data_IF_759545002108
#
_entry.id   IF_759545002108
#
_cell.length_a   1.000
_cell.length_b   1.000
_cell.length_c   1.000
_cell.angle_alpha   90.00
_cell.angle_beta   90.00
_cell.angle_gamma   90.00
#
_symmetry.space_group_name_H-M   'P 1'
#
loop_
_entity.id
_entity.type
_entity.pdbx_description
1 polymer ?
#
# COMPACT_ATOMS: atom_id res chain seq x y z
N UNK A 1 50.31 33.50 60.01
CA UNK A 1 51.15 34.68 60.74
C UNK A 1 52.08 33.79 60.09
N UNK A 2 53.04 33.14 59.94
CA UNK A 2 54.28 32.59 59.62
C UNK A 2 54.05 31.85 58.23
N UNK A 3 52.94 31.24 57.93
CA UNK A 3 52.50 30.57 56.53
C UNK A 3 52.41 31.68 55.42
N UNK A 4 52.00 32.82 55.77
CA UNK A 4 51.49 33.90 55.30
C UNK A 4 52.66 34.79 54.61
N UNK A 5 53.80 34.68 55.63
CA UNK A 5 55.13 35.75 55.05
C UNK A 5 56.19 34.93 54.25
N UNK A 6 55.99 33.40 54.06
CA UNK A 6 56.79 32.56 53.62
C UNK A 6 56.28 31.66 51.93
N UNK A 7 55.14 32.06 51.80
CA UNK A 7 55.31 31.62 50.35
C UNK A 7 54.29 30.61 50.55
N UNK A 8 54.24 29.96 51.66
CA UNK A 8 53.51 28.20 51.57
C UNK A 8 51.93 28.07 51.64
N UNK A 9 51.43 29.28 52.43
CA UNK A 9 50.25 29.32 51.76
C UNK A 9 49.47 29.16 50.35
N UNK A 10 50.23 30.27 49.93
CA UNK A 10 50.17 30.53 48.61
C UNK A 10 50.31 29.07 47.37
N UNK A 11 51.31 28.15 47.76
CA UNK A 11 51.85 26.67 47.33
C UNK A 11 50.30 25.88 47.58
N UNK A 12 50.16 26.32 49.10
CA UNK A 12 49.55 24.88 49.26
C UNK A 12 47.69 24.72 48.21
N UNK A 13 47.65 26.42 48.05
CA UNK A 13 46.18 26.81 47.30
C UNK A 13 46.49 26.55 45.90
N UNK A 14 47.96 27.06 45.44
CA UNK A 14 48.18 26.32 44.05
C UNK A 14 48.21 24.54 44.11
N UNK A 15 48.73 24.26 44.87
CA UNK A 15 48.54 22.48 44.88
C UNK A 15 46.97 22.29 44.85
N UNK A 16 46.00 22.83 45.86
CA UNK A 16 44.82 22.44 46.27
C UNK A 16 43.86 22.84 44.40
N UNK A 17 44.20 23.61 44.10
CA UNK A 17 43.99 23.70 42.62
C UNK A 17 43.98 23.53 41.57
N UNK A 18 45.26 23.09 41.58
CA UNK A 18 46.03 21.89 40.31
C UNK A 18 45.25 20.35 40.85
N UNK A 19 44.75 20.15 42.01
CA UNK A 19 44.57 18.47 42.28
C UNK A 19 42.89 18.56 41.73
N UNK A 20 42.50 19.72 42.11
CA UNK A 20 40.95 19.82 41.66
C UNK A 20 40.84 20.03 40.37
N UNK A 21 41.82 20.15 39.51
CA UNK A 21 41.99 20.76 37.86
C UNK A 21 42.32 19.56 37.53
N UNK A 22 43.19 18.57 38.26
CA UNK A 22 43.11 17.17 37.77
C UNK A 22 42.16 16.28 38.19
N UNK A 23 41.47 16.25 38.96
CA UNK A 23 40.33 15.51 39.20
C UNK A 23 39.22 15.94 38.26
N UNK A 24 38.92 17.36 38.30
CA UNK A 24 38.03 17.71 37.19
C UNK A 24 38.90 17.26 35.69
N UNK A 25 39.36 17.07 34.82
CA UNK A 25 40.15 16.50 33.92
C UNK A 25 40.11 14.88 33.49
N UNK A 26 40.40 14.38 35.03
CA UNK A 26 40.20 13.02 34.93
C UNK A 26 38.79 12.65 34.76
N UNK A 27 37.74 12.93 35.54
CA UNK A 27 36.06 12.83 35.16
C UNK A 27 36.05 13.30 33.78
N UNK A 28 36.63 14.16 32.81
CA UNK A 28 36.36 14.79 31.59
C UNK A 28 36.68 13.40 31.03
N UNK A 29 37.88 12.91 31.35
CA UNK A 29 38.58 11.61 30.49
C UNK A 29 37.58 10.56 30.63
N UNK A 30 37.42 10.62 31.78
CA UNK A 30 36.54 8.72 31.68
C UNK A 30 35.15 9.24 30.99
N UNK A 31 34.39 10.27 31.49
CA UNK A 31 33.16 10.11 30.24
C UNK A 31 33.51 10.07 29.36
N UNK A 32 34.56 10.64 28.29
CA UNK A 32 34.75 10.79 27.28
C UNK A 32 35.69 9.35 26.63
N UNK A 33 35.91 8.19 27.11
CA UNK A 33 36.37 6.90 26.83
C UNK A 33 35.18 6.12 27.21
N UNK A 34 34.11 6.64 28.01
CA UNK A 34 32.90 5.88 28.29
C UNK A 34 31.67 6.00 26.86
N UNK A 35 32.23 6.89 26.64
CA UNK A 35 31.33 7.91 24.95
C UNK A 35 31.77 7.01 24.12
N UNK A 36 33.27 6.86 23.67
CA UNK A 36 34.18 6.09 22.38
C UNK A 36 33.53 4.80 22.40
N UNK A 37 33.65 3.93 24.16
CA UNK A 37 33.08 2.68 24.44
C UNK A 37 31.64 2.82 23.92
N UNK A 38 31.02 3.52 24.73
CA UNK A 38 29.34 3.21 23.46
C UNK A 38 29.38 2.93 22.13
N UNK A 39 29.40 4.41 21.85
CA UNK A 39 29.56 4.81 20.10
C UNK A 39 30.11 3.33 19.57
N UNK A 40 31.45 2.58 20.16
CA UNK A 40 32.01 1.69 19.57
C UNK A 40 31.05 0.11 19.69
N UNK A 41 30.81 0.39 20.42
CA UNK A 41 29.53 -0.87 20.48
C UNK A 41 28.28 -0.68 19.93
N UNK A 42 27.27 0.48 19.64
CA UNK A 42 26.49 0.55 19.29
C UNK A 42 27.24 0.80 17.65
N UNK A 43 27.64 1.25 16.94
CA UNK A 43 28.25 0.24 15.76
C UNK A 43 28.63 -1.21 15.49
N UNK A 44 29.09 -1.36 16.73
CA UNK A 44 29.34 -3.04 15.88
C UNK A 44 27.76 -3.54 16.71
N UNK A 45 26.66 -3.78 16.67
CA UNK A 45 25.49 -3.87 17.04
C UNK A 45 24.84 -3.68 15.50
N UNK A 46 25.34 -2.46 14.72
CA UNK A 46 24.50 -1.89 13.60
C UNK A 46 25.85 -2.66 12.58
N UNK A 47 26.49 -3.21 12.87
CA UNK A 47 27.25 -4.20 11.79
C UNK A 47 26.51 -5.52 11.85
N UNK A 48 26.15 -6.08 13.17
CA UNK A 48 26.09 -7.09 13.51
C UNK A 48 24.50 -7.08 12.39
N UNK A 49 23.50 -6.42 12.55
CA UNK A 49 22.19 -6.44 12.12
C UNK A 49 22.44 -6.13 10.41
N UNK A 50 23.73 -5.44 9.70
CA UNK A 50 24.07 -5.77 8.80
C UNK A 50 24.12 -7.02 8.21
N UNK A 51 25.41 -7.61 8.95
CA UNK A 51 25.69 -8.64 8.15
C UNK A 51 24.62 -9.60 8.56
N UNK A 52 23.96 -9.83 9.75
CA UNK A 52 22.32 -11.03 9.68
C UNK A 52 21.26 -10.82 8.56
N UNK A 53 21.04 -9.57 8.34
CA UNK A 53 20.06 -9.13 6.87
C UNK A 53 20.58 -9.55 5.84
N UNK A 54 22.33 -8.97 5.22
CA UNK A 54 22.91 -9.77 4.24
C UNK A 54 22.73 -11.75 3.85
N UNK A 55 22.90 -12.03 5.26
CA UNK A 55 23.02 -13.17 5.25
C UNK A 55 21.64 -13.96 5.62
N UNK A 56 20.00 -12.92 5.58
CA UNK A 56 19.11 -13.70 4.93
C UNK A 56 18.33 -12.95 4.11
N UNK A 57 19.02 -11.70 3.73
CA UNK A 57 19.28 -11.73 1.94
C UNK A 57 19.46 -12.93 1.24
N UNK A 58 20.51 -13.09 1.20
CA UNK A 58 21.30 -14.55 0.83
C UNK A 58 20.89 -15.87 0.45
N UNK A 59 20.15 -16.26 2.42
CA UNK A 59 19.59 -17.32 2.37
C UNK A 59 17.65 -17.18 1.32
N UNK A 60 17.74 -16.20 1.04
CA UNK A 60 16.48 -15.71 0.70
C UNK A 60 16.38 -15.96 -0.82
N UNK A 61 17.28 -15.45 -1.46
CA UNK A 61 17.52 -15.17 -2.93
C UNK A 61 17.68 -17.21 -3.41
N UNK A 62 18.63 -17.55 -2.23
CA UNK A 62 18.80 -19.32 -2.75
C UNK A 62 17.65 -19.92 -2.59
N UNK A 63 16.59 -19.42 -1.92
CA UNK A 63 15.57 -20.10 -1.80
C UNK A 63 14.47 -19.74 -2.93
N UNK A 64 14.44 -18.50 -3.26
CA UNK A 64 13.71 -18.31 -5.03
C UNK A 64 14.53 -18.66 -5.90
N UNK A 65 15.98 -18.78 -5.94
CA UNK A 65 16.24 -19.57 -7.14
C UNK A 65 16.32 -21.56 -7.18
N UNK A 66 16.04 -21.76 -5.58
CA UNK A 66 15.57 -23.24 -5.95
C UNK A 66 14.01 -23.70 -6.08
N UNK A 67 13.16 -22.53 -5.93
CA UNK A 67 11.67 -22.65 -5.90
C UNK A 67 11.77 -21.74 -7.42
N UNK A 68 12.34 -21.20 -8.17
CA UNK A 68 12.40 -21.00 -10.09
C UNK A 68 13.13 -22.19 -10.47
N UNK A 69 13.52 -22.74 -10.08
CA UNK A 69 14.80 -24.24 -10.26
C UNK A 69 13.23 -25.32 -10.46
N UNK A 70 12.93 -25.72 -9.37
CA UNK A 70 11.79 -26.25 -8.81
C UNK A 70 10.98 -26.06 -10.03
N UNK A 71 10.44 -24.81 -10.29
CA UNK A 71 9.49 -24.74 -11.03
C UNK A 71 9.76 -24.79 -12.64
N UNK A 72 10.72 -24.91 -13.11
CA UNK A 72 11.59 -25.30 -14.34
C UNK A 72 11.06 -27.08 -14.81
N UNK A 73 10.84 -27.50 -13.56
CA UNK A 73 10.85 -29.05 -14.03
C UNK A 73 9.25 -28.49 -14.59
N UNK A 74 8.64 -27.86 -14.41
CA UNK A 74 6.88 -27.91 -14.98
C UNK A 74 6.69 -26.87 -15.96
N UNK A 75 6.90 -27.27 -16.87
CA UNK A 75 6.84 -26.43 -18.41
C UNK A 75 6.84 -24.83 -18.66
N UNK A 76 7.93 -24.41 -19.06
CA UNK A 76 8.30 -23.35 -19.68
C UNK A 76 6.90 -22.18 -19.81
N UNK A 77 5.71 -22.05 -19.27
CA UNK A 77 4.71 -21.78 -19.74
C UNK A 77 4.66 -20.60 -19.29
N UNK A 78 4.61 -19.07 -19.53
CA UNK A 78 4.38 -18.33 -19.08
C UNK A 78 3.61 -16.82 -19.82
N UNK A 79 2.98 -15.92 -19.01
CA UNK A 79 2.25 -15.13 -20.05
C UNK A 79 2.86 -14.70 -21.57
N UNK A 80 2.43 -14.60 -22.20
CA UNK A 80 3.11 -13.78 -23.25
C UNK A 80 3.12 -12.32 -23.13
N UNK A 81 2.07 -11.57 -22.48
CA UNK A 81 2.33 -9.94 -22.44
C UNK A 81 1.31 -9.98 -20.94
N UNK A 82 1.30 -9.11 -20.19
CA UNK A 82 0.63 -8.57 -19.33
C UNK A 82 0.52 -7.19 -19.28
N UNK A 83 -0.77 -5.89 -19.14
CA UNK A 83 -0.84 -5.06 -18.87
C UNK A 83 -1.89 -4.29 -17.94
N UNK A 84 -1.15 -3.83 -17.09
CA UNK A 84 -2.19 -2.76 -16.36
C UNK A 84 -2.96 -1.63 -17.03
N UNK A 85 -4.07 -1.59 -17.19
CA UNK A 85 -5.25 -0.65 -17.93
C UNK A 85 -5.97 -0.60 -16.96
N UNK A 86 -5.99 1.08 -17.17
CA UNK A 86 -6.77 1.96 -16.08
C UNK A 86 -7.47 3.03 -16.98
N UNK A 87 -8.48 4.20 -16.32
CA UNK A 87 -9.14 5.33 -17.19
C UNK A 87 -9.71 4.79 -18.31
N UNK A 88 -9.48 5.86 -19.14
CA UNK A 88 -9.70 6.07 -20.41
C UNK A 88 -9.55 5.06 -21.44
N UNK A 89 -8.32 4.44 -21.09
CA UNK A 89 -7.38 3.10 -21.73
C UNK A 89 -7.82 1.26 -21.69
N UNK A 90 -8.82 1.35 -20.40
CA UNK A 90 -9.43 0.40 -19.86
C UNK A 90 -10.30 0.01 -20.60
N UNK A 91 -12.03 1.40 -21.11
CA UNK A 91 -12.38 1.51 -21.59
C UNK A 91 -12.25 0.95 -23.01
N UNK A 92 -11.75 1.50 -23.50
CA UNK A 92 -11.40 1.86 -25.10
C UNK A 92 -10.88 0.23 -25.29
N UNK A 93 -9.92 -0.45 -24.65
CA UNK A 93 -9.19 -2.05 -24.56
C UNK A 93 -10.63 -2.81 -24.18
N UNK A 94 -11.32 -2.75 -22.88
CA UNK A 94 -12.86 -3.59 -23.33
C UNK A 94 -13.58 -3.63 -24.41
N UNK A 95 -14.32 -2.21 -24.74
CA UNK A 95 -14.60 -2.10 -26.17
C UNK A 95 -13.98 -2.63 -27.36
N UNK A 96 -12.82 -2.74 -27.47
CA UNK A 96 -12.16 -3.25 -28.56
C UNK A 96 -12.43 -5.33 -28.59
N UNK A 97 -12.28 -5.47 -27.19
CA UNK A 97 -12.21 -6.88 -27.05
C UNK A 97 -13.55 -7.76 -26.86
N UNK A 98 -14.68 -6.20 -26.48
CA UNK A 98 -16.55 -6.47 -26.81
C UNK A 98 -16.73 -6.67 -28.52
N UNK A 99 -15.86 -5.94 -29.43
CA UNK A 99 -16.05 -5.33 -30.61
C UNK A 99 -15.44 -6.93 -31.45
N UNK A 100 -15.19 -7.38 -30.54
CA UNK A 100 -14.59 -9.30 -31.48
C UNK A 100 -15.77 -9.94 -32.23
N UNK A 101 -16.44 -10.35 -33.37
CA UNK A 101 -17.17 -11.09 -32.97
C UNK A 101 -16.91 -12.31 -33.93
N UNK A 102 -17.57 -13.49 -33.91
CA UNK A 102 -16.89 -14.97 -34.04
C UNK A 102 -17.97 -15.89 -34.89
N UNK A 103 -18.23 -16.97 -35.42
CA UNK A 103 -19.60 -17.55 -35.44
C UNK A 103 -20.49 -17.88 -34.58
N UNK A 104 -21.07 -18.56 -34.72
CA UNK A 104 -22.24 -19.06 -33.81
C UNK A 104 -20.99 -19.99 -32.56
N UNK A 105 -21.45 -19.63 -31.39
CA UNK A 105 -20.35 -20.17 -30.39
C UNK A 105 -19.08 -20.50 -30.23
N UNK A 106 -18.57 -18.62 -30.90
CA UNK A 106 -17.06 -18.53 -31.04
C UNK A 106 -16.59 -17.99 -30.10
N UNK A 107 -16.73 -17.14 -29.47
CA UNK A 107 -16.48 -16.52 -28.22
C UNK A 107 -16.92 -17.22 -26.68
N UNK A 108 -15.98 -17.64 -26.26
CA UNK A 108 -16.23 -18.14 -24.57
C UNK A 108 -15.70 -16.99 -23.60
N UNK A 109 -16.58 -16.67 -23.04
CA UNK A 109 -16.51 -16.10 -21.53
C UNK A 109 -16.69 -16.88 -20.64
N UNK A 110 -15.50 -16.81 -19.22
CA UNK A 110 -16.04 -17.69 -18.31
C UNK A 110 -15.14 -16.51 -17.43
N UNK A 111 -15.89 -16.52 -15.61
CA UNK A 111 -15.55 -16.32 -14.46
C UNK A 111 -14.82 -17.25 -13.90
N UNK A 112 -13.52 -17.37 -14.14
CA UNK A 112 -12.61 -18.23 -12.93
C UNK A 112 -12.41 -17.89 -11.07
N UNK A 113 -12.64 -18.76 -10.25
CA UNK A 113 -12.68 -18.86 -9.14
C UNK A 113 -11.29 -19.31 -8.58
N UNK A 114 -11.49 -20.58 -8.37
CA UNK A 114 -10.42 -21.46 -7.10
C UNK A 114 -10.04 -22.52 -8.45
N UNK A 115 -11.06 -23.27 -9.20
CA UNK A 115 -11.26 -24.39 -9.84
C UNK A 115 -11.17 -23.91 -11.47
N UNK A 116 -10.27 -24.37 -12.03
CA UNK A 116 -10.74 -24.25 -13.66
C UNK A 116 -11.68 -25.10 -14.28
N UNK A 117 -12.41 -24.70 -14.81
CA UNK A 117 -13.49 -25.60 -15.58
C UNK A 117 -12.83 -26.65 -17.02
N UNK A 118 -13.47 -27.74 -16.88
CA UNK A 118 -12.69 -28.83 -17.78
C UNK A 118 -13.10 -28.33 -19.50
N UNK A 119 -14.03 -27.11 -19.57
CA UNK A 119 -14.03 -26.64 -20.95
C UNK A 119 -12.48 -26.11 -21.44
N UNK A 120 -12.37 -25.63 -20.28
CA UNK A 120 -11.17 -24.10 -20.42
C UNK A 120 -9.76 -25.39 -20.37
N UNK A 121 -9.70 -26.49 -19.68
CA UNK A 121 -8.72 -27.14 -19.54
C UNK A 121 -8.59 -27.29 -21.05
N UNK A 122 -9.57 -28.45 -21.41
CA UNK A 122 -9.74 -28.93 -23.52
C UNK A 122 -9.38 -28.19 -24.19
N UNK A 123 -9.70 -26.77 -23.65
CA UNK A 123 -9.52 -25.82 -25.05
C UNK A 123 -8.33 -25.15 -24.92
N UNK A 124 -7.86 -24.69 -23.66
CA UNK A 124 -6.06 -24.43 -23.14
C UNK A 124 -5.07 -25.48 -23.08
N UNK A 125 -5.87 -26.44 -22.97
CA UNK A 125 -4.28 -27.69 -22.87
C UNK A 125 -4.01 -27.21 -21.59
N UNK A 126 -2.61 -27.23 -21.85
CA UNK A 126 -1.07 -26.82 -21.04
C UNK A 126 -1.40 -25.59 -20.10
N UNK A 127 -1.96 -24.43 -21.37
CA UNK A 127 -1.96 -23.17 -20.90
C UNK A 127 -2.99 -23.22 -19.51
N UNK A 128 -3.93 -23.83 -19.70
CA UNK A 128 -5.01 -24.06 -18.55
C UNK A 128 -3.92 -24.04 -17.03
N UNK A 129 -3.19 -24.37 -16.67
CA UNK A 129 -2.23 -24.04 -15.48
C UNK A 129 -2.18 -22.44 -15.52
N UNK A 130 -1.88 -21.74 -16.61
CA UNK A 130 -1.73 -19.92 -16.26
C UNK A 130 -3.15 -19.75 -15.72
N UNK A 131 -4.03 -20.20 -16.50
CA UNK A 131 -5.08 -19.55 -15.44
C UNK A 131 -5.62 -19.92 -14.21
N UNK A 132 -5.05 -21.25 -13.55
CA UNK A 132 -5.40 -21.29 -12.49
C UNK A 132 -4.40 -20.17 -11.56
N UNK A 133 -3.27 -20.39 -12.15
CA UNK A 133 -2.33 -18.81 -10.95
C UNK A 133 -2.79 -17.75 -11.12
N UNK A 134 -3.36 -17.25 -12.33
CA UNK A 134 -3.95 -15.91 -12.66
C UNK A 134 -5.49 -16.07 -12.04
N UNK A 135 -6.09 -16.81 -11.53
CA UNK A 135 -7.60 -16.62 -10.89
C UNK A 135 -7.43 -15.95 -9.14
N UNK A 136 -8.31 -15.30 -8.67
CA UNK A 136 -9.73 -15.10 -9.60
C UNK A 136 -9.43 -14.44 -10.65
N UNK A 137 -10.10 -14.87 -12.04
CA UNK A 137 -9.95 -14.01 -13.61
C UNK A 137 -10.84 -14.42 -14.36
N UNK A 138 -11.37 -13.11 -15.05
CA UNK A 138 -12.36 -13.19 -16.41
C UNK A 138 -11.80 -14.01 -17.46
N UNK A 139 -12.21 -15.00 -18.01
CA UNK A 139 -11.21 -15.84 -19.43
C UNK A 139 -11.70 -15.58 -20.18
N UNK A 140 -11.33 -14.63 -21.37
CA UNK A 140 -11.96 -14.85 -22.92
C UNK A 140 -10.99 -14.93 -23.68
N UNK A 141 -11.64 -16.13 -24.83
CA UNK A 141 -11.09 -17.22 -25.44
C UNK A 141 -11.69 -17.85 -26.56
N UNK A 142 -11.55 -17.53 -28.05
CA UNK A 142 -11.95 -17.47 -29.21
C UNK A 142 -12.12 -19.24 -29.79
N UNK A 143 -12.85 -19.73 -30.63
CA UNK A 143 -12.97 -21.13 -30.86
C UNK A 143 -11.70 -21.23 -32.09
N UNK A 144 -11.27 -20.55 -32.77
CA UNK A 144 -9.80 -20.21 -32.88
C UNK A 144 -8.44 -20.28 -32.34
N UNK A 145 -8.46 -20.07 -31.54
CA UNK A 145 -7.43 -19.77 -30.41
C UNK A 145 -6.45 -18.63 -30.73
N UNK A 146 -7.24 -18.02 -31.37
CA UNK A 146 -6.44 -16.46 -31.66
C UNK A 146 -6.75 -15.52 -30.71
N UNK A 147 -7.46 -15.49 -30.00
CA UNK A 147 -7.89 -14.44 -28.79
C UNK A 147 -7.68 -15.32 -27.49
N UNK A 148 -7.03 -15.67 -26.60
CA UNK A 148 -6.86 -16.29 -25.06
C UNK A 148 -6.32 -15.12 -24.34
N UNK A 149 -7.29 -14.73 -23.55
CA UNK A 149 -6.12 -13.50 -22.80
C UNK A 149 -7.28 -14.28 -20.75
N UNK A 150 -6.94 -13.23 -19.99
CA UNK A 150 -7.41 -13.26 -18.61
C UNK A 150 -7.19 -11.91 -18.12
N UNK A 151 -8.53 -11.47 -17.66
CA UNK A 151 -8.75 -10.09 -17.23
C UNK A 151 -9.18 -10.52 -15.78
N UNK A 152 -8.28 -9.77 -15.13
CA UNK A 152 -8.53 -9.45 -13.17
C UNK A 152 -9.45 -8.23 -13.27
N UNK A 153 -10.76 -8.81 -12.41
CA UNK A 153 -11.43 -7.63 -12.50
C UNK A 153 -12.18 -6.90 -10.86
N UNK A 154 -12.59 -5.52 -11.46
CA UNK A 154 -12.66 -5.13 -9.84
C UNK A 154 -13.38 -5.65 -8.68
N UNK A 155 -14.72 -5.91 -9.28
CA UNK A 155 -15.81 -6.10 -8.66
C UNK A 155 -16.56 -7.72 -9.29
N UNK A 156 -15.90 -8.96 -9.36
CA UNK A 156 -16.12 -10.05 -10.20
C UNK A 156 -17.17 -10.58 -9.94
N UNK A 157 -18.16 -10.89 -10.95
CA UNK A 157 -19.35 -11.40 -10.48
C UNK A 157 -19.06 -13.12 -10.32
N UNK A 158 -19.90 -13.57 -10.22
CA UNK A 158 -20.46 -15.32 -9.47
C UNK A 158 -19.79 -15.72 -10.57
N UNK A 159 -19.23 -17.24 -10.67
CA UNK A 159 -18.73 -18.40 -11.53
C UNK A 159 -19.79 -18.51 -12.28
N UNK A 160 -19.04 -18.33 -14.16
CA UNK A 160 -20.19 -18.52 -14.91
C UNK A 160 -18.89 -18.95 -16.12
N UNK A 161 -19.65 -19.50 -17.37
CA UNK A 161 -18.84 -20.35 -18.39
C UNK A 161 -20.34 -20.29 -19.63
N UNK A 162 -19.86 -19.11 -20.81
CA UNK A 162 -21.15 -19.37 -21.53
C UNK A 162 -20.05 -18.90 -22.43
N UNK A 163 -20.90 -19.69 -23.73
CA UNK A 163 -20.09 -19.26 -25.32
C UNK A 163 -21.33 -18.44 -26.36
N UNK A 164 -20.59 -17.62 -26.57
CA UNK A 164 -21.54 -16.32 -27.30
C UNK A 164 -20.84 -16.22 -28.78
N UNK A 165 -21.23 -15.45 -29.72
CA UNK A 165 -20.77 -14.54 -30.51
C UNK A 165 -19.83 -13.21 -30.25
N UNK A 166 -20.04 -13.05 -28.87
CA UNK A 166 -19.08 -11.84 -28.61
C UNK A 166 -18.98 -12.43 -27.51
N UNK A 167 -17.76 -11.40 -26.63
CA UNK A 167 -17.09 -11.42 -25.51
C UNK A 167 -18.26 -10.81 -24.28
N UNK A 168 -18.89 -11.23 -23.27
CA UNK A 168 -19.39 -10.66 -22.71
C UNK A 168 -18.84 -10.08 -21.42
N UNK A 169 -18.42 -9.30 -21.38
CA UNK A 169 -17.85 -8.33 -20.27
C UNK A 169 -18.42 -7.21 -19.52
N UNK A 170 -19.35 -7.15 -18.44
CA UNK A 170 -20.11 -6.29 -18.17
C UNK A 170 -19.39 -4.76 -17.76
N UNK A 171 -19.93 -4.07 -17.78
CA UNK A 171 -19.29 -2.30 -17.43
C UNK A 171 -19.01 -2.66 -15.79
N UNK A 172 -19.75 -3.13 -15.34
CA UNK A 172 -20.09 -3.12 -13.68
C UNK A 172 -19.12 -3.95 -13.24
N UNK A 173 -18.26 -4.98 -13.55
CA UNK A 173 -17.37 -5.63 -13.12
C UNK A 173 -15.87 -5.10 -13.43
N UNK A 174 -16.07 -3.77 -13.62
CA UNK A 174 -14.71 -3.47 -14.01
C UNK A 174 -14.78 -1.78 -13.36
N UNK A 175 -15.98 -1.08 -13.60
CA UNK A 175 -15.62 0.17 -12.90
C UNK A 175 -17.45 0.29 -12.34
N UNK A 176 -17.45 1.40 -11.62
CA UNK A 176 -19.20 1.54 -10.94
C UNK A 176 -19.71 2.37 -11.86
N UNK A 177 -20.67 1.75 -12.23
CA UNK A 177 -21.80 2.70 -13.48
C UNK A 177 -22.41 3.42 -12.50
N UNK A 178 -22.62 3.68 -11.22
CA UNK A 178 -23.50 4.69 -10.32
C UNK A 178 -22.51 5.04 -9.86
N UNK A 179 -22.71 6.67 -9.55
CA UNK A 179 -21.62 7.55 -8.90
C UNK A 179 -21.13 7.00 -7.23
N UNK A 180 -19.99 6.89 -7.36
CA UNK A 180 -19.42 5.93 -5.49
C UNK A 180 -18.74 7.12 -4.82
N UNK A 181 -18.91 7.32 -3.54
CA UNK A 181 -17.91 7.88 -2.89
C UNK A 181 -16.67 7.39 -2.76
N UNK A 182 -15.72 8.36 -2.60
CA UNK A 182 -14.03 7.42 -2.50
C UNK A 182 -13.61 8.68 -1.79
N UNK A 183 -12.92 7.89 -0.49
CA UNK A 183 -12.14 8.46 0.52
C UNK A 183 -10.75 8.10 0.39
N UNK A 184 -9.59 9.57 0.67
CA UNK A 184 -8.29 8.82 0.63
C UNK A 184 -7.99 9.13 2.44
N UNK A 185 -7.39 8.01 3.06
CA UNK A 185 -7.65 8.26 4.35
C UNK A 185 -5.65 8.06 4.60
N UNK A 186 -5.12 9.22 5.03
CA UNK A 186 -3.75 8.88 6.04
C UNK A 186 -3.43 9.12 7.23
N UNK A 187 -2.58 8.80 7.96
CA UNK A 187 -2.65 9.63 9.62
C UNK A 187 -2.41 11.29 9.38
N UNK A 188 -2.50 12.36 8.30
CA UNK A 188 -2.13 13.53 8.65
C UNK A 188 -2.98 13.89 6.59
N UNK A 189 -3.49 13.41 6.24
CA UNK A 189 -4.36 13.86 4.94
C UNK A 189 -5.80 13.17 5.47
N UNK A 190 -6.62 13.88 4.63
CA UNK A 190 -7.71 13.38 3.99
C UNK A 190 -8.42 13.44 2.83
N UNK A 191 -8.97 13.31 1.89
CA UNK A 191 -9.83 13.74 0.73
C UNK A 191 -10.76 12.89 0.24
N UNK A 192 -11.69 13.91 -0.36
CA UNK A 192 -12.88 12.84 -0.50
C UNK A 192 -13.68 13.63 -1.60
N UNK A 193 -13.78 12.66 -2.80
CA UNK A 193 -14.25 12.36 -3.79
C UNK A 193 -15.40 11.34 -4.13
N UNK A 194 -15.92 12.17 -5.63
CA UNK A 194 -17.24 11.61 -6.16
C UNK A 194 -16.93 10.89 -7.72
N UNK A 195 -16.82 9.28 -7.53
CA UNK A 195 -16.06 8.47 -8.71
C UNK A 195 -17.49 8.33 -9.67
N UNK A 196 -17.21 8.87 -11.00
CA UNK A 196 -18.75 7.72 -11.79
C UNK A 196 -18.11 6.95 -12.96
N UNK A 197 -17.18 6.17 -12.34
CA UNK A 197 -16.69 5.25 -13.81
C UNK A 197 -15.77 5.65 -14.37
N UNK A 198 -15.07 6.98 -14.30
CA UNK A 198 -14.58 7.71 -15.48
C UNK A 198 -13.43 8.63 -14.47
N UNK A 199 -14.34 9.94 -13.66
CA UNK A 199 -14.25 10.78 -13.44
C UNK A 199 -14.21 10.94 -12.38
N UNK A 200 -12.80 11.80 -11.53
CA UNK A 200 -12.99 11.68 -10.23
C UNK A 200 -13.30 13.33 -10.12
N UNK A 201 -14.56 13.41 -9.07
CA UNK A 201 -15.00 14.84 -8.63
C UNK A 201 -14.58 15.18 -6.88
N UNK A 202 -13.66 16.15 -6.99
CA UNK A 202 -13.10 16.77 -5.36
C UNK A 202 -13.74 17.04 -4.79
N UNK A 203 -14.38 17.30 -3.92
CA UNK A 203 -15.36 17.42 -3.03
C UNK A 203 -14.78 18.15 -1.86
N UNK A 204 -14.13 17.79 -1.06
CA UNK A 204 -13.36 18.62 0.10
C UNK A 204 -11.96 17.41 0.98
N UNK A 205 -11.24 18.23 1.25
CA UNK A 205 -9.79 18.16 1.78
C UNK A 205 -9.32 18.54 3.47
N UNK A 206 -9.02 17.88 3.93
CA UNK A 206 -7.95 17.54 5.30
C UNK A 206 -6.67 17.36 5.38
N UNK A 207 -5.55 18.49 5.79
CA UNK A 207 -4.77 18.37 5.89
C UNK A 207 -3.55 18.69 7.47
N UNK A 208 -3.76 17.64 8.15
CA UNK A 208 -3.53 17.91 9.55
C UNK A 208 -1.70 18.21 9.90
N UNK A 209 -1.10 19.05 10.28
CA UNK A 209 0.03 19.19 10.59
C UNK A 209 0.71 18.26 11.91
N UNK A 210 1.05 17.19 11.66
CA UNK A 210 1.15 15.88 12.61
C UNK A 210 2.67 15.55 13.19
N UNK A 211 3.41 15.96 14.08
CA UNK A 211 4.65 15.59 14.66
C UNK A 211 5.39 14.54 14.34
N UNK A 212 6.27 14.67 13.23
CA UNK A 212 6.64 13.67 12.84
C UNK A 212 7.65 12.82 14.24
N UNK A 213 8.03 11.75 13.72
CA UNK A 213 9.16 11.06 15.06
C UNK A 213 10.67 11.29 14.88
N UNK A 214 10.53 12.05 16.02
CA UNK A 214 12.47 12.20 16.78
C UNK A 214 12.89 11.09 16.98
N UNK A 215 14.12 11.00 16.17
CA UNK A 215 15.07 9.33 16.57
C UNK A 215 15.69 9.91 17.86
N UNK A 216 15.78 10.89 18.68
CA UNK A 216 16.26 11.23 19.95
C UNK A 216 15.65 10.03 20.79
N UNK A 217 15.98 9.17 21.10
CA UNK A 217 15.79 8.18 22.43
C UNK A 217 15.53 9.20 23.41
N UNK A 218 14.86 9.50 24.41
CA UNK A 218 15.31 9.81 25.57
C UNK A 218 13.65 9.83 26.27
N UNK A 219 13.62 10.56 27.74
CA UNK A 219 12.30 10.67 28.37
C UNK A 219 11.21 11.24 27.91
N UNK A 220 11.20 12.21 27.13
CA UNK A 220 10.28 13.14 26.38
C UNK A 220 9.99 12.29 25.34
N UNK A 221 10.31 11.01 25.04
CA UNK A 221 9.82 10.21 23.46
C UNK A 221 8.14 9.62 23.90
N UNK A 222 8.23 9.10 24.95
CA UNK A 222 6.46 8.79 25.22
C UNK A 222 5.51 10.15 25.38
N UNK A 223 5.90 11.14 25.81
CA UNK A 223 4.94 12.41 25.58
C UNK A 223 4.85 12.64 24.15
N UNK A 224 6.06 12.62 22.87
CA UNK A 224 5.63 12.85 21.62
C UNK A 224 5.01 11.89 21.26
N UNK A 225 5.02 11.02 21.30
CA UNK A 225 3.68 9.34 20.98
C UNK A 225 2.72 9.97 21.02
N UNK A 226 2.20 10.12 22.42
CA UNK A 226 1.25 10.40 23.11
C UNK A 226 0.19 11.30 22.46
N UNK A 227 1.07 12.65 22.23
CA UNK A 227 0.64 13.67 21.08
C UNK A 227 0.43 13.51 19.92
N UNK A 228 1.15 12.45 19.45
CA UNK A 228 1.03 12.13 17.68
C UNK A 228 -0.35 11.77 17.54
N UNK A 229 0.08 10.57 18.38
CA UNK A 229 -1.23 9.56 18.32
C UNK A 229 -2.70 10.49 18.86
N UNK A 230 -2.61 11.12 19.55
CA UNK A 230 -4.06 12.32 20.03
C UNK A 230 -3.92 13.07 18.50
N UNK A 231 -3.28 14.14 17.80
CA UNK A 231 -3.19 14.28 16.47
C UNK A 231 -3.77 13.43 15.47
N UNK A 232 -3.68 12.17 15.62
CA UNK A 232 -3.99 10.98 14.38
C UNK A 232 -4.97 11.18 15.01
N UNK A 233 -5.86 10.58 15.89
CA UNK A 233 -7.25 10.57 16.50
C UNK A 233 -7.76 11.39 16.22
N UNK A 234 -7.68 12.68 16.33
CA UNK A 234 -8.22 13.95 15.98
C UNK A 234 -8.54 14.06 14.56
N UNK A 235 -7.36 14.39 13.83
CA UNK A 235 -7.70 13.86 12.18
C UNK A 235 -8.30 13.00 11.72
N UNK A 236 -8.82 11.87 12.40
CA UNK A 236 -9.31 10.82 11.72
C UNK A 236 -10.65 10.90 12.23
N UNK A 237 -10.95 11.72 13.33
CA UNK A 237 -12.71 12.07 13.87
C UNK A 237 -13.51 12.96 12.99
N UNK A 238 -12.06 14.32 12.55
CA UNK A 238 -13.01 14.84 11.66
C UNK A 238 -13.15 14.58 10.15
N UNK A 239 -12.43 13.62 10.08
CA UNK A 239 -12.47 13.27 8.79
C UNK A 239 -14.25 12.17 8.80
N UNK A 240 -14.25 11.32 9.73
CA UNK A 240 -15.50 10.43 9.80
C UNK A 240 -16.68 11.99 10.02
N UNK A 241 -16.68 12.63 10.11
CA UNK A 241 -17.64 14.13 10.55
C UNK A 241 -17.72 14.59 9.10
N UNK A 242 -16.41 14.32 8.28
CA UNK A 242 -16.62 15.14 6.62
C UNK A 242 -17.47 14.11 5.80
N UNK A 243 -17.09 12.66 5.85
CA UNK A 243 -17.99 11.46 5.30
C UNK A 243 -19.35 11.56 5.74
N UNK A 244 -19.80 11.90 6.79
CA UNK A 244 -20.75 11.49 7.34
C UNK A 244 -21.98 13.10 6.68
N UNK A 245 -21.64 14.19 6.51
CA UNK A 245 -21.70 15.79 6.26
C UNK A 245 -21.81 15.34 4.83
N UNK A 246 -20.71 14.83 4.21
CA UNK A 246 -21.68 14.28 3.03
C UNK A 246 -22.44 13.81 2.47
N UNK A 247 -22.78 12.52 3.55
CA UNK A 247 -23.50 11.16 2.82
C UNK A 247 -25.14 12.02 3.50
N UNK A 248 -24.87 12.98 4.53
CA UNK A 248 -26.44 13.45 4.77
C UNK A 248 -26.84 14.53 3.92
N UNK A 249 -25.98 15.51 3.42
CA UNK A 249 -25.90 15.88 2.27
C UNK A 249 -26.67 15.51 0.96
N UNK A 250 -26.36 14.38 0.40
CA UNK A 250 -26.28 13.57 -0.56
C UNK A 250 -27.77 12.78 -0.37
N UNK A 251 -28.13 12.46 0.60
CA UNK A 251 -29.27 11.75 1.20
C UNK A 251 -30.77 12.67 0.82
N UNK A 252 -30.06 14.08 1.57
CA UNK A 252 -31.20 14.69 0.98
C UNK A 252 -31.90 15.27 -0.18
N UNK A 253 -30.51 15.12 -0.92
CA UNK A 253 -30.29 15.55 -2.47
C UNK A 253 -31.37 14.52 -3.22
N UNK A 254 -31.38 13.47 -2.51
CA UNK A 254 -31.82 12.14 -3.82
C UNK A 254 -33.08 11.34 -2.91
N UNK A 255 -34.01 11.42 -3.39
CA UNK A 255 -35.31 11.21 -2.54
C UNK A 255 -35.93 9.44 -2.87
N UNK A 256 -34.85 8.47 -3.48
CA UNK A 256 -35.16 7.24 -4.33
C UNK A 256 -34.29 6.43 -4.27
N UNK A 257 -33.00 6.32 -4.29
CA UNK A 257 -31.98 5.50 -4.32
C UNK A 257 -31.37 4.88 -3.19
N UNK A 258 -31.08 3.32 -3.07
CA UNK A 258 -30.63 2.86 -2.17
C UNK A 258 -29.07 3.02 -2.26
N UNK A 259 -28.89 2.93 -0.92
CA UNK A 259 -27.01 3.23 -0.42
C UNK A 259 -25.86 3.65 -1.73
N UNK A 260 -25.59 5.50 -1.35
CA UNK A 260 -23.83 5.35 -1.89
C UNK A 260 -23.29 4.61 -1.42
N UNK A 261 -22.82 4.17 -2.70
CA UNK A 261 -21.34 3.08 -2.02
C UNK A 261 -20.23 3.72 -1.38
N UNK A 262 -19.82 3.58 -0.80
CA UNK A 262 -18.44 4.24 0.42
C UNK A 262 -16.94 3.43 0.41
N UNK A 263 -16.21 3.85 -0.52
CA UNK A 263 -14.89 3.59 -0.57
C UNK A 263 -13.54 4.12 0.22
N UNK A 264 -13.38 3.35 1.13
CA UNK A 264 -11.53 3.72 2.07
C UNK A 264 -11.22 3.34 1.95
N UNK A 265 -9.93 4.27 1.07
CA UNK A 265 -8.66 3.83 0.53
C UNK A 265 -7.36 4.73 1.51
N UNK A 266 -6.82 4.16 1.77
CA UNK A 266 -5.23 4.79 2.52
C UNK A 266 -4.60 4.02 2.87
N UNK A 267 -3.44 4.58 3.90
CA UNK A 267 -2.60 3.84 4.94
C UNK A 267 -3.51 2.50 5.68
N UNK A 268 -2.68 1.78 5.62
CA UNK A 268 -3.26 0.57 6.48
C UNK A 268 -3.22 0.89 7.68
N UNK A 269 -2.60 1.69 8.41
CA UNK A 269 -2.53 1.49 9.99
C UNK A 269 -3.81 2.54 10.49
N UNK A 270 -4.59 3.50 9.56
CA UNK A 270 -5.87 3.74 9.87
C UNK A 270 -6.74 3.88 9.49
N UNK A 271 -6.86 3.00 8.23
CA UNK A 271 -8.07 2.36 7.49
C UNK A 271 -8.83 1.78 8.22
N UNK A 272 -8.92 1.10 9.79
CA UNK A 272 -9.30 0.24 10.35
C UNK A 272 -10.50 1.34 11.13
N UNK A 273 -9.96 2.53 10.87
CA UNK A 273 -10.95 3.57 11.81
C UNK A 273 -12.20 3.99 10.95
N UNK A 274 -12.57 3.46 9.74
CA UNK A 274 -13.84 3.33 8.94
C UNK A 274 -14.37 2.62 8.57
N UNK A 275 -14.28 1.45 9.55
CA UNK A 275 -14.92 0.29 8.75
C UNK A 275 -16.33 0.40 9.41
N UNK A 276 -16.78 1.19 10.24
CA UNK A 276 -18.68 1.24 10.06
C UNK A 276 -19.11 2.16 8.62
N UNK A 277 -18.18 3.09 8.16
CA UNK A 277 -18.50 3.61 7.34
C UNK A 277 -18.09 3.25 5.83
N UNK A 278 -17.02 2.27 5.49
CA UNK A 278 -17.02 1.95 4.53
C UNK A 278 -17.75 0.30 4.24
N UNK A 279 -18.01 0.50 2.79
CA UNK A 279 -18.33 -0.76 2.02
C UNK A 279 -17.09 -1.42 1.57
N UNK A 280 -16.36 -0.86 1.20
CA UNK A 280 -15.10 -1.54 1.18
C UNK A 280 -14.15 -0.48 1.47
N UNK A 281 -13.02 -1.23 1.70
CA UNK A 281 -11.65 -0.42 2.02
C UNK A 281 -10.28 -1.46 1.64
N UNK A 282 -9.24 -0.53 1.11
CA UNK A 282 -8.15 -0.72 0.55
C UNK A 282 -7.08 0.04 0.45
N UNK A 283 -5.87 -0.87 1.22
CA UNK A 283 -4.54 -0.08 1.61
C UNK A 283 -3.85 0.01 0.23
N UNK A 284 -3.34 1.73 -0.57
CA UNK A 284 -2.79 2.15 -1.53
C UNK A 284 -1.98 2.75 -1.04
N UNK A 285 -1.24 3.38 -1.92
CA UNK A 285 -0.01 4.77 -1.48
C UNK A 285 -0.93 6.05 -1.73
N UNK A 286 -0.43 6.31 -0.10
CA UNK A 286 -1.44 7.94 0.12
C UNK A 286 -0.52 8.63 -0.11
N UNK A 287 0.93 8.61 -0.66
CA UNK A 287 1.63 9.92 -0.77
C UNK A 287 1.66 11.12 -1.82
N UNK A 288 1.97 12.26 -1.35
CA UNK A 288 1.92 12.95 -2.20
C UNK A 288 0.90 14.37 -1.71
N UNK A 289 0.08 15.48 -2.24
CA UNK A 289 -0.96 16.46 -2.11
C UNK A 289 -2.74 15.51 -1.99
N UNK A 290 -3.38 15.95 -0.69
CA UNK A 290 -4.57 14.86 -0.95
C UNK A 290 -5.49 14.58 -1.67
N UNK A 291 -5.84 15.94 -3.04
CA UNK A 291 -6.27 15.94 -4.23
C UNK A 291 -5.25 14.81 -5.11
N UNK A 292 -4.19 14.82 -5.38
CA UNK A 292 -3.25 14.03 -6.05
C UNK A 292 -3.36 13.17 -5.79
N UNK A 293 -3.16 12.81 -4.90
CA UNK A 293 -2.95 11.37 -3.91
C UNK A 293 -4.66 10.33 -3.93
N UNK A 294 -5.51 11.04 -4.07
CA UNK A 294 -6.63 10.46 -4.41
C UNK A 294 -7.22 9.93 -5.50
N UNK A 295 -6.52 11.20 -6.37
CA UNK A 295 -7.12 11.02 -7.89
C UNK A 295 -5.94 9.59 -7.75
N UNK A 296 -4.36 9.36 -7.84
CA UNK A 296 -3.96 8.43 -8.02
C UNK A 296 -4.26 6.93 -7.50
N UNK A 297 -4.84 7.11 -6.25
CA UNK A 297 -5.37 5.86 -5.65
C UNK A 297 -6.47 5.78 -6.56
N UNK A 298 -7.42 6.15 -6.92
CA UNK A 298 -8.67 5.85 -7.76
C UNK A 298 -8.45 5.59 -8.77
N UNK A 299 -6.88 5.61 -9.66
CA UNK A 299 -6.88 5.00 -10.42
C UNK A 299 -6.22 4.10 -10.73
N UNK A 300 -5.84 3.37 -9.54
CA UNK A 300 -4.84 2.14 -9.01
C UNK A 300 -5.76 1.53 -8.56
N UNK A 301 -7.25 1.44 -7.61
CA UNK A 301 -7.96 0.80 -7.19
C UNK A 301 -8.75 0.43 -8.56
N UNK A 302 -8.81 0.86 -9.53
CA UNK A 302 -9.45 0.53 -10.64
C UNK A 302 -9.05 0.22 -11.64
N UNK A 303 -7.67 -0.50 -11.50
CA UNK A 303 -6.60 -1.09 -12.47
C UNK A 303 -6.95 -2.35 -12.70
N UNK A 304 -7.25 -2.69 -14.05
CA UNK A 304 -7.48 -3.79 -14.10
C UNK A 304 -6.25 -4.64 -15.07
N UNK A 305 -6.04 -5.89 -14.65
CA UNK A 305 -4.89 -6.76 -15.30
C UNK A 305 -5.49 -7.37 -16.38
N UNK A 306 -4.84 -7.18 -17.62
CA UNK A 306 -5.16 -8.25 -18.81
C UNK A 306 -3.82 -9.19 -18.94
N UNK A 307 -3.76 -10.20 -18.75
CA UNK A 307 -3.00 -11.22 -19.54
C UNK A 307 -3.21 -12.24 -20.47
N UNK A 308 -1.99 -12.23 -21.35
CA UNK A 308 -2.37 -12.70 -22.78
C UNK A 308 -1.52 -14.61 -22.81
N UNK A 309 -2.02 -15.29 -22.65
CA UNK A 309 -2.16 -16.69 -22.83
C UNK A 309 -0.94 -17.85 -23.87
#
# INVERSE_FOLDING_TARGET
MLDELLGRAELKARIEELEEKNHHLERQLAAEEERRTDAARERQEAEREVNQLEDRIEGLEERVERLSESKSNTSDISVRTTQNVRGTRRKNILDRIRSVETGPEGALTAMVTETVPDIIKTSLDERSALVQRLAPCLVCMDDTGIIAITIDLTAPPAPFVEWKNTFDIKPEWVAPTEPVTVVLVRSDIFALGVYDGSTLTHVTEITTDIMNTHSKGGFSQARFERRRDQQIEDHLEHAHEAIESHLRERNQAQTDVDGHEVIVLGEQTVLGAFSDLADRQETVDATGEPKSALEDAVDEFWTIRISAL
#
